data_IF_369570797345
#
_entry.id   IF_369570797345
#
_cell.length_a   1.000
_cell.length_b   1.000
_cell.length_c   1.000
_cell.angle_alpha   90.00
_cell.angle_beta   90.00
_cell.angle_gamma   90.00
#
_symmetry.space_group_name_H-M   'P 1'
#
loop_
_entity.id
_entity.type
_entity.pdbx_description
1 polymer ?
#
# COMPACT_ATOMS: atom_id res chain seq x y z
N UNK A 1 22.12 10.08 -45.73
CA UNK A 1 20.79 10.55 -45.13
C UNK A 1 20.46 9.72 -43.72
N UNK A 2 20.46 9.63 -42.55
CA UNK A 2 19.92 9.52 -41.15
C UNK A 2 18.66 9.77 -41.44
N UNK A 3 17.56 8.68 -41.53
CA UNK A 3 16.24 9.07 -41.37
C UNK A 3 15.93 8.81 -39.76
N UNK A 4 15.79 10.48 -38.92
CA UNK A 4 15.26 10.56 -37.51
C UNK A 4 14.20 10.35 -37.92
N UNK A 5 13.17 9.17 -37.55
CA UNK A 5 11.69 8.79 -36.76
C UNK A 5 11.57 10.03 -35.43
N UNK A 6 10.93 11.08 -35.69
CA UNK A 6 10.94 11.94 -34.48
C UNK A 6 9.66 10.82 -33.45
N UNK A 7 10.13 10.16 -32.74
CA UNK A 7 9.14 9.42 -31.27
C UNK A 7 9.03 10.76 -30.56
N UNK A 8 7.63 10.71 -30.94
CA UNK A 8 6.61 11.61 -30.62
C UNK A 8 6.89 11.53 -28.77
N UNK A 9 7.02 12.42 -27.87
CA UNK A 9 7.12 12.06 -26.46
C UNK A 9 6.29 13.43 -25.59
N UNK A 10 5.56 13.32 -24.53
CA UNK A 10 4.97 14.63 -23.50
C UNK A 10 6.25 15.52 -23.36
N UNK A 11 7.28 15.43 -23.22
CA UNK A 11 8.13 16.40 -22.85
C UNK A 11 8.39 17.37 -24.03
N UNK A 12 8.66 17.16 -25.40
CA UNK A 12 8.17 18.21 -26.05
C UNK A 12 6.78 18.92 -26.06
N UNK A 13 6.06 19.15 -25.06
CA UNK A 13 5.41 20.39 -24.47
C UNK A 13 5.93 21.25 -23.74
N UNK A 14 5.71 22.54 -24.38
CA UNK A 14 6.16 23.85 -23.70
C UNK A 14 5.54 23.72 -22.06
N UNK A 15 6.55 23.90 -20.94
CA UNK A 15 6.34 23.78 -19.68
C UNK A 15 5.51 22.75 -19.36
N UNK A 16 5.37 21.77 -20.26
CA UNK A 16 4.73 20.29 -19.56
C UNK A 16 4.82 19.62 -17.81
N UNK A 17 6.63 20.16 -17.43
CA UNK A 17 6.24 20.22 -15.99
C UNK A 17 5.89 20.99 -15.34
N UNK A 18 4.84 21.93 -15.78
CA UNK A 18 3.45 22.51 -15.20
C UNK A 18 2.60 22.04 -15.33
N UNK A 19 2.07 21.02 -16.04
CA UNK A 19 1.13 20.26 -16.25
C UNK A 19 1.45 18.62 -15.71
N UNK A 20 2.34 18.77 -15.17
CA UNK A 20 2.35 17.24 -13.90
C UNK A 20 1.81 17.61 -12.17
N UNK A 21 0.55 17.16 -12.35
CA UNK A 21 -0.31 16.93 -11.38
C UNK A 21 0.45 15.80 -10.75
N UNK A 22 0.93 16.19 -9.32
CA UNK A 22 1.15 15.05 -8.30
C UNK A 22 -0.01 14.24 -8.30
N UNK A 23 0.02 13.13 -8.44
CA UNK A 23 -1.35 12.07 -8.86
C UNK A 23 -0.74 10.90 -7.23
N UNK A 24 -1.46 11.21 -6.05
CA UNK A 24 -0.99 10.68 -4.96
C UNK A 24 -2.52 10.76 -4.52
N UNK A 25 -2.78 9.35 -4.12
CA UNK A 25 -4.43 8.76 -3.87
C UNK A 25 -4.39 8.51 -2.15
N UNK A 26 -5.93 9.19 -1.61
CA UNK A 26 -5.89 8.66 -0.22
C UNK A 26 -7.13 8.12 -0.10
N UNK A 27 -7.46 6.74 0.52
CA UNK A 27 -8.80 6.34 1.15
C UNK A 27 -8.69 6.20 2.67
N UNK A 28 -10.05 6.31 3.10
CA UNK A 28 -10.17 5.64 4.72
C UNK A 28 -11.51 4.88 4.64
N UNK A 29 -11.21 3.81 5.25
CA UNK A 29 -12.66 3.17 4.99
C UNK A 29 -12.52 2.36 6.91
N UNK A 30 -13.95 2.69 7.23
CA UNK A 30 -13.96 2.35 8.84
C UNK A 30 -15.50 1.81 9.06
N UNK A 31 -14.68 0.50 9.90
CA UNK A 31 -16.27 0.03 10.59
C UNK A 31 -16.96 1.39 11.83
N UNK A 32 -18.53 0.85 11.78
CA UNK A 32 -19.03 2.16 12.31
C UNK A 32 -19.61 1.33 14.01
N UNK A 33 -19.74 0.32 13.96
CA UNK A 33 -20.31 -0.73 14.80
C UNK A 33 -19.70 -1.84 15.83
N UNK A 34 -18.53 -1.09 15.98
CA UNK A 34 -17.10 -1.71 16.46
C UNK A 34 -16.70 -3.04 16.27
N UNK A 35 -17.06 -3.75 15.13
CA UNK A 35 -17.39 -5.27 15.29
C UNK A 35 -15.66 -5.37 14.23
N UNK A 36 -14.69 -6.23 14.09
CA UNK A 36 -13.41 -6.25 13.43
C UNK A 36 -14.17 -6.92 12.27
N UNK A 37 -13.79 -6.62 11.20
CA UNK A 37 -14.27 -7.57 10.15
C UNK A 37 -13.14 -7.26 8.65
N UNK A 38 -13.47 -8.30 7.51
CA UNK A 38 -12.34 -8.31 6.65
C UNK A 38 -12.98 -6.94 5.36
N UNK A 39 -14.02 -6.90 5.05
CA UNK A 39 -14.94 -5.76 4.37
C UNK A 39 -14.64 -4.73 4.62
N UNK A 40 -13.70 -3.63 5.45
CA UNK A 40 -13.33 -2.32 5.50
C UNK A 40 -11.91 -2.98 4.59
N UNK A 41 -11.19 -4.16 4.84
CA UNK A 41 -9.65 -3.80 4.30
C UNK A 41 -9.86 -4.05 2.99
N UNK A 42 -10.83 -5.03 2.42
CA UNK A 42 -11.39 -5.14 1.32
C UNK A 42 -11.30 -4.03 0.13
N UNK A 43 -12.62 -3.51 0.91
CA UNK A 43 -13.17 -1.95 0.38
C UNK A 43 -11.93 -0.98 0.12
N UNK A 44 -10.77 -1.13 1.12
CA UNK A 44 -9.77 -0.08 1.05
C UNK A 44 -9.06 -0.66 -0.18
N UNK A 45 -8.61 -1.65 -0.43
CA UNK A 45 -7.54 -2.26 -1.23
C UNK A 45 -8.37 -2.07 -3.24
N UNK A 46 -9.65 -2.21 -3.37
CA UNK A 46 -10.60 -1.64 -4.30
C UNK A 46 -10.61 -0.53 -4.34
N UNK A 47 -10.72 0.03 -3.50
CA UNK A 47 -10.29 1.80 -3.42
C UNK A 47 -9.28 2.18 -4.38
N UNK A 48 -7.94 1.44 -4.07
CA UNK A 48 -6.49 1.56 -4.41
C UNK A 48 -6.56 1.47 -5.40
N UNK A 49 -7.61 0.10 -5.86
CA UNK A 49 -7.17 -0.38 -7.67
C UNK A 49 -7.82 0.38 -8.26
N UNK A 50 -8.72 1.41 -8.04
CA UNK A 50 -9.66 2.21 -8.58
C UNK A 50 -8.72 3.40 -8.81
N UNK A 51 -8.22 3.60 -7.83
CA UNK A 51 -7.24 4.96 -8.07
C UNK A 51 -5.68 4.98 -9.08
N UNK A 52 -5.76 3.79 -9.33
CA UNK A 52 -4.43 3.23 -10.18
C UNK A 52 -4.29 4.32 -11.57
N UNK A 53 -5.21 5.07 -11.62
CA UNK A 53 -5.01 6.18 -12.81
C UNK A 53 -4.48 7.46 -12.68
N UNK A 54 -4.19 7.56 -10.77
CA UNK A 54 -3.34 8.41 -9.93
C UNK A 54 -2.34 7.71 -9.64
N UNK A 55 -2.02 6.86 -10.09
CA UNK A 55 -0.63 6.03 -9.54
C UNK A 55 0.25 6.46 -11.08
N UNK A 56 1.91 6.90 -10.28
CA UNK A 56 3.04 6.67 -11.46
C UNK A 56 3.37 5.27 -11.26
N UNK A 57 4.11 4.95 -13.06
CA UNK A 57 4.23 3.59 -13.12
C UNK A 57 5.13 3.79 -14.12
N UNK A 58 6.62 3.03 -14.33
CA UNK A 58 7.49 2.87 -14.78
C UNK A 58 7.55 1.67 -15.00
N UNK A 59 7.89 1.20 -16.71
CA UNK A 59 8.96 -0.19 -16.54
C UNK A 59 7.69 -1.25 -15.69
N UNK A 60 7.13 -1.02 -15.46
CA UNK A 60 5.89 -2.30 -14.97
C UNK A 60 6.30 -1.48 -13.01
N UNK A 61 7.24 -1.00 -12.57
CA UNK A 61 7.25 -0.88 -11.13
C UNK A 61 6.19 0.53 -11.14
N UNK A 62 5.61 0.60 -9.82
CA UNK A 62 5.08 1.71 -9.25
C UNK A 62 6.07 2.21 -8.21
N UNK A 63 5.51 3.95 -7.80
CA UNK A 63 6.02 4.25 -6.98
C UNK A 63 6.20 3.79 -5.86
N UNK A 64 5.12 3.69 -5.14
CA UNK A 64 4.44 2.75 -4.05
C UNK A 64 2.86 3.32 -3.83
N UNK A 65 2.39 1.82 -2.25
CA UNK A 65 1.23 1.61 -2.08
C UNK A 65 1.40 1.04 -0.75
N UNK A 66 0.63 1.13 0.13
CA UNK A 66 0.35 1.00 1.17
C UNK A 66 -0.83 0.56 1.81
N UNK A 67 -1.19 0.00 2.66
CA UNK A 67 -2.81 0.05 3.26
C UNK A 67 -2.33 0.55 5.24
N UNK A 68 -3.04 0.73 6.21
CA UNK A 68 -2.91 0.78 6.89
C UNK A 68 -4.39 -0.02 8.13
N UNK A 69 -3.82 -1.07 9.06
CA UNK A 69 -4.96 -1.56 9.29
C UNK A 69 -4.66 -1.56 10.67
N UNK A 70 -5.80 -2.07 11.70
CA UNK A 70 -5.46 -2.50 13.04
C UNK A 70 -4.90 -3.79 13.15
N UNK A 71 -4.34 -4.01 14.32
CA UNK A 71 -3.25 -5.82 14.14
C UNK A 71 -4.04 -6.59 14.19
N UNK A 72 -4.26 -7.21 13.66
CA UNK A 72 -5.62 -8.58 13.17
C UNK A 72 -5.16 -9.25 14.22
N UNK A 73 -5.24 -9.44 15.32
CA UNK A 73 -5.13 -10.16 16.57
C UNK A 73 -5.23 -11.68 16.51
N UNK A 74 -6.54 -12.33 15.62
CA UNK A 74 -6.88 -13.36 15.13
C UNK A 74 -5.44 -14.15 14.25
N UNK A 75 -5.14 -13.64 13.31
CA UNK A 75 -3.78 -13.63 12.82
C UNK A 75 -2.46 -14.05 13.23
N UNK A 76 -2.49 -13.17 14.42
CA UNK A 76 -1.28 -13.00 15.44
C UNK A 76 -1.41 -14.17 16.78
N UNK A 77 -2.52 -14.23 16.64
CA UNK A 77 -2.87 -15.60 17.90
C UNK A 77 -2.33 -16.93 17.68
N UNK A 78 -2.87 -17.27 16.07
CA UNK A 78 -2.57 -18.27 15.35
C UNK A 78 -1.12 -18.69 15.13
N UNK A 79 -0.05 -17.38 14.45
CA UNK A 79 1.13 -17.21 14.13
C UNK A 79 2.02 -17.80 15.77
N UNK A 80 1.49 -17.20 16.45
CA UNK A 80 2.31 -17.05 18.05
C UNK A 80 1.86 -18.54 18.48
N UNK A 81 0.68 -19.16 18.40
CA UNK A 81 0.25 -20.72 18.88
C UNK A 81 0.93 -21.85 17.79
N UNK A 82 1.52 -21.26 16.67
CA UNK A 82 1.95 -22.32 15.48
C UNK A 82 3.72 -22.16 16.01
N UNK A 83 4.01 -21.20 17.19
CA UNK A 83 5.28 -21.16 17.09
C UNK A 83 5.65 -21.62 18.48
N UNK A 84 4.82 -22.52 19.14
CA UNK A 84 4.54 -22.54 20.68
C UNK A 84 4.96 -21.73 21.80
N UNK A 85 4.79 -20.63 21.72
CA UNK A 85 4.36 -19.34 22.32
C UNK A 85 2.88 -19.28 23.01
N UNK A 86 2.79 -18.70 23.96
CA UNK A 86 1.16 -18.28 24.85
C UNK A 86 0.59 -17.25 23.15
N UNK A 87 -0.57 -17.94 23.09
CA UNK A 87 -1.54 -17.02 22.28
C UNK A 87 -2.36 -16.35 22.79
N UNK A 88 -2.81 -15.83 23.31
CA UNK A 88 -3.60 -15.23 24.48
C UNK A 88 -2.31 -13.67 24.64
N UNK A 89 -1.50 -13.94 24.62
CA UNK A 89 -0.86 -12.21 24.98
C UNK A 89 -1.01 -10.91 23.89
N UNK A 90 -1.68 -11.63 22.54
CA UNK A 90 -2.51 -10.90 21.65
C UNK A 90 -3.15 -9.51 22.36
N UNK A 91 -4.58 -10.43 23.47
CA UNK A 91 -5.73 -9.59 23.79
C UNK A 91 -4.82 -8.57 25.40
N UNK A 92 -3.63 -8.92 25.62
CA UNK A 92 -2.94 -7.75 26.56
C UNK A 92 -2.81 -6.35 26.03
N UNK A 93 -2.91 -4.86 26.52
CA UNK A 93 -3.24 -4.27 26.22
C UNK A 93 -1.87 -3.33 25.78
N UNK A 94 -0.55 -4.24 26.04
CA UNK A 94 0.82 -3.62 25.92
C UNK A 94 0.88 -4.55 24.73
N UNK A 95 0.16 -5.64 24.06
CA UNK A 95 0.66 -6.02 22.83
C UNK A 95 0.79 -5.01 21.66
N UNK A 96 2.05 -5.54 21.37
CA UNK A 96 2.83 -4.33 20.06
C UNK A 96 3.37 -5.23 19.22
N UNK A 97 3.36 -4.65 17.97
CA UNK A 97 3.87 -5.27 16.50
C UNK A 97 4.58 -3.99 15.76
N UNK A 98 5.69 -4.70 15.58
CA UNK A 98 6.65 -3.58 14.82
C UNK A 98 7.02 -4.10 13.55
N UNK A 99 6.68 -3.17 12.30
CA UNK A 99 6.88 -3.86 10.82
C UNK A 99 8.54 -3.35 10.45
N UNK A 100 9.08 -3.81 10.62
CA UNK A 100 11.11 -3.29 10.10
C UNK A 100 10.79 -3.61 8.87
N UNK A 101 11.87 -2.92 8.03
CA UNK A 101 12.68 -3.16 7.05
C UNK A 101 14.12 -2.83 7.75
N UNK A 102 14.64 -4.92 7.33
CA UNK A 102 16.29 -4.86 7.64
C UNK A 102 17.27 -5.05 6.56
N UNK A 103 18.29 -4.31 6.65
CA UNK A 103 19.34 -4.54 5.66
C UNK A 103 19.23 -6.21 5.51
N UNK A 104 19.44 -6.66 4.05
CA UNK A 104 19.28 -8.24 3.45
C UNK A 104 20.91 -8.59 3.96
N UNK A 105 21.82 -7.65 4.22
CA UNK A 105 23.33 -8.24 3.86
C UNK A 105 23.93 -8.05 5.18
N UNK A 106 22.96 -8.15 6.00
CA UNK A 106 23.43 -8.10 7.82
C UNK A 106 23.87 -9.46 7.97
#
# INVERSE_FOLDING_TARGET
>A
MLNKKNTWTPSLFRDYRNAEHDACGIVSVMEKRKIATKENIDLCIQSLVKMNHRAGFINGEGDGIGIHIDIPKTLWNEKLKSSGYNPTIVDHPHFIVGHFFLNKQS
#
